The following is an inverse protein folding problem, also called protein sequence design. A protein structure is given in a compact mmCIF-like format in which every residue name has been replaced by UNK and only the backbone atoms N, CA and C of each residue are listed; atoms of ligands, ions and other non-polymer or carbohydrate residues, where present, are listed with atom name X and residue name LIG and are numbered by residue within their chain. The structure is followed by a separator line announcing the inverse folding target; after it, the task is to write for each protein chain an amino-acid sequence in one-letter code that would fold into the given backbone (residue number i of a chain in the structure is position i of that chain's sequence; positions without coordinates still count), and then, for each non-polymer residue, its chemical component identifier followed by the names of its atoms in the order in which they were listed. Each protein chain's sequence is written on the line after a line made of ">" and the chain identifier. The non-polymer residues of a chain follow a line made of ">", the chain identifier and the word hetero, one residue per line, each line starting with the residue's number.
data_IF_986957449680
#
_entry.id   IF_986957449680
#
_cell.length_a   1.000
_cell.length_b   1.000
_cell.length_c   1.000
_cell.angle_alpha   90.00
_cell.angle_beta   90.00
_cell.angle_gamma   90.00
#
_symmetry.space_group_name_H-M   'P 1'
#
loop_
_entity.id
_entity.type
_entity.pdbx_description
1 polymer ?
#
# COMPACT_ATOMS: atom_id res chain seq x y z
N UNK A 1 -9.98 3.94 -3.72
CA UNK A 1 -9.09 2.75 -2.90
C UNK A 1 -7.98 4.11 -2.73
N UNK A 2 -7.17 4.11 -1.87
CA UNK A 2 -5.82 4.21 -1.62
C UNK A 2 -5.49 2.75 -1.01
N UNK A 3 -4.73 2.20 -1.91
CA UNK A 3 -4.30 0.85 -1.33
C UNK A 3 -3.11 0.52 -3.14
N UNK A 4 -2.29 -0.08 -2.32
CA UNK A 4 -0.94 -0.67 -3.30
C UNK A 4 -1.26 -0.99 -4.84
N UNK A 5 -0.35 -0.30 -5.99
CA UNK A 5 -0.70 -0.94 -6.95
C UNK A 5 0.23 -2.73 -6.89
N UNK A 6 -0.68 -2.94 -8.07
CA UNK A 6 -0.44 -4.26 -8.49
C UNK A 6 0.91 -4.87 -8.74
N UNK A 7 2.20 -3.67 -9.20
CA UNK A 7 3.69 -3.81 -8.93
C UNK A 7 4.26 -3.92 -7.71
N UNK A 8 3.83 -3.86 -6.65
CA UNK A 8 4.28 -4.34 -5.30
C UNK A 8 4.32 -5.34 -5.00
N UNK A 9 4.07 -6.88 -5.93
CA UNK A 9 3.51 -8.22 -5.13
C UNK A 9 4.72 -8.82 -5.10
N UNK A 10 4.90 -9.20 -3.63
CA UNK A 10 6.11 -10.05 -3.03
C UNK A 10 6.53 -11.23 -4.42
N UNK A 11 8.11 -10.97 -4.34
CA UNK A 11 8.22 -12.33 -5.46
C UNK A 11 7.73 -13.19 -5.68
N UNK A 12 7.11 -13.98 -6.66
CA UNK A 12 6.73 -15.20 -6.70
C UNK A 12 7.80 -16.48 -5.46
N UNK A 13 8.50 -16.35 -5.86
CA UNK A 13 9.53 -16.71 -4.50
C UNK A 13 9.29 -17.43 -3.08
N UNK A 14 8.96 -15.42 -3.11
CA UNK A 14 8.92 -15.99 -1.39
C UNK A 14 7.39 -16.00 -1.35
N UNK A 15 6.07 -16.10 -2.28
CA UNK A 15 5.38 -16.77 -1.48
C UNK A 15 5.31 -18.62 -1.38
N UNK A 16 6.37 -19.15 -1.73
CA UNK A 16 6.94 -20.66 -1.74
C UNK A 16 7.20 -20.44 0.09
N UNK A 17 7.90 -19.67 0.57
CA UNK A 17 8.56 -19.50 1.93
C UNK A 17 7.72 -19.58 3.09
N UNK A 18 7.51 -21.10 3.82
CA UNK A 18 6.38 -20.98 4.92
C UNK A 18 6.78 -19.65 5.82
N UNK A 19 7.97 -19.95 6.31
CA UNK A 19 9.36 -18.53 7.01
C UNK A 19 7.88 -17.11 6.95
N UNK A 20 8.25 -16.70 5.58
CA UNK A 20 7.94 -15.45 5.32
C UNK A 20 6.28 -15.37 5.21
N UNK A 21 5.29 -16.33 5.39
CA UNK A 21 4.19 -16.06 6.23
C UNK A 21 4.16 -16.22 7.70
N UNK A 22 4.69 -17.22 8.31
CA UNK A 22 4.64 -17.49 9.22
C UNK A 22 5.03 -15.91 10.10
N UNK A 23 6.28 -14.91 10.10
CA UNK A 23 6.90 -13.84 9.87
C UNK A 23 6.06 -12.46 10.04
N UNK A 24 5.31 -12.56 8.48
CA UNK A 24 4.45 -11.76 8.66
C UNK A 24 3.15 -11.81 9.38
N UNK A 25 2.78 -13.04 9.80
CA UNK A 25 1.39 -13.63 10.40
C UNK A 25 1.73 -12.38 12.61
N UNK A 26 2.87 -12.92 12.36
CA UNK A 26 3.08 -12.37 13.98
C UNK A 26 3.50 -11.02 13.88
N UNK A 27 4.11 -10.54 12.86
CA UNK A 27 5.02 -9.19 13.18
C UNK A 27 3.47 -8.12 12.78
N UNK A 28 2.39 -8.45 12.08
CA UNK A 28 1.31 -7.82 12.25
C UNK A 28 0.41 -7.87 12.86
N UNK A 29 0.01 -9.47 13.69
CA UNK A 29 -0.94 -9.18 14.62
C UNK A 29 -0.28 -8.42 16.03
N UNK A 30 1.08 -8.80 16.11
CA UNK A 30 1.55 -8.14 17.21
C UNK A 30 1.69 -6.76 17.42
N UNK A 31 1.66 -6.10 16.00
CA UNK A 31 1.47 -4.50 15.89
C UNK A 31 -0.33 -4.08 15.88
N UNK A 32 -0.82 -4.83 15.13
CA UNK A 32 -2.17 -4.00 15.20
C UNK A 32 -2.91 -4.49 16.21
N UNK A 33 -3.24 -5.83 16.42
CA UNK A 33 -3.72 -6.44 17.86
C UNK A 33 -3.10 -6.22 19.24
N UNK A 34 -2.21 -5.70 19.46
CA UNK A 34 -1.88 -5.20 20.64
C UNK A 34 -2.80 -4.43 21.51
N UNK A 35 -2.21 -4.19 22.50
CA UNK A 35 -3.05 -3.00 23.84
C UNK A 35 -3.05 -1.87 23.54
N UNK A 36 -1.98 -1.47 22.69
CA UNK A 36 -1.69 -0.45 22.48
C UNK A 36 -2.22 0.25 20.91
N UNK A 37 -2.16 -1.24 19.87
CA UNK A 37 -2.72 -0.76 18.76
C UNK A 37 -4.40 -1.19 18.76
N UNK A 38 -4.79 -1.74 19.15
CA UNK A 38 -6.61 -1.85 19.57
C UNK A 38 -6.79 -0.48 20.16
N UNK A 39 -6.65 0.35 20.36
CA UNK A 39 -6.48 1.67 20.81
C UNK A 39 -6.69 2.69 19.91
N UNK A 40 -5.09 2.64 19.15
CA UNK A 40 -4.58 3.93 18.04
C UNK A 40 -4.23 3.93 16.84
N UNK A 41 -4.17 1.94 16.45
CA UNK A 41 -3.64 1.68 14.93
C UNK A 41 -5.15 2.33 14.27
N UNK A 42 -6.19 2.72 14.51
CA UNK A 42 -7.36 3.16 13.51
C UNK A 42 -7.32 4.40 13.77
N UNK A 43 -6.50 5.15 14.42
CA UNK A 43 -6.35 6.56 14.48
C UNK A 43 -5.24 6.66 13.74
N UNK A 44 -4.28 6.28 14.22
CA UNK A 44 -2.54 6.29 13.09
C UNK A 44 -2.90 5.76 11.99
N UNK A 45 -3.67 4.95 11.39
CA UNK A 45 -4.16 4.88 10.22
C UNK A 45 -4.64 6.29 9.23
N UNK A 46 -5.96 7.02 10.22
CA UNK A 46 -5.99 7.98 9.02
C UNK A 46 -4.96 9.09 9.16
N UNK A 47 -4.36 8.87 10.36
CA UNK A 47 -3.15 10.39 10.05
C UNK A 47 -2.40 9.75 8.93
N UNK A 48 -1.63 8.39 9.21
CA UNK A 48 -0.71 8.09 8.03
C UNK A 48 -1.54 8.26 6.20
N UNK A 49 -3.15 8.23 6.66
CA UNK A 49 -3.62 8.72 4.98
C UNK A 49 -3.26 10.05 5.21
N UNK A 50 -3.88 11.29 6.07
CA UNK A 50 -3.67 12.48 6.00
C UNK A 50 -1.67 13.10 5.53
N UNK A 51 -1.04 12.24 6.14
CA UNK A 51 0.15 12.58 6.25
C UNK A 51 0.63 11.97 4.94
N UNK A 52 0.95 11.18 4.30
CA UNK A 52 1.16 10.72 2.93
C UNK A 52 0.61 11.78 1.97
N UNK A 53 -1.03 11.78 1.74
CA UNK A 53 -1.66 12.89 0.84
C UNK A 53 -0.83 14.07 0.77
N UNK A 54 -0.77 14.76 2.08
CA UNK A 54 -0.55 16.41 1.96
C UNK A 54 1.11 15.88 2.05
N UNK A 55 1.92 15.18 2.12
CA UNK A 55 3.47 15.24 2.24
C UNK A 55 4.25 14.42 1.14
N UNK A 56 3.50 13.64 0.24
CA UNK A 56 4.35 13.58 -0.81
C UNK A 56 3.48 13.61 -2.25
N UNK A 57 1.89 12.96 -2.13
CA UNK A 57 1.03 13.11 -3.35
C UNK A 57 0.37 14.10 -3.88
N UNK A 58 0.04 14.98 -2.89
CA UNK A 58 -0.26 16.14 -3.58
C UNK A 58 0.99 17.08 -4.61
N UNK A 59 2.08 17.43 -3.31
CA UNK A 59 3.18 17.94 -3.76
C UNK A 59 3.45 16.79 -5.51
N UNK A 60 3.85 16.27 -5.20
CA UNK A 60 3.86 15.19 -6.59
C UNK A 60 3.00 15.62 -7.84
N UNK A 61 1.89 15.50 -7.50
CA UNK A 61 0.81 16.24 -8.65
C UNK A 61 1.00 17.88 -9.01
N UNK A 62 1.70 18.54 -7.82
CA UNK A 62 1.73 19.88 -7.66
C UNK A 62 3.31 20.00 -9.41
N UNK A 63 3.90 19.26 -8.16
CA UNK A 63 5.09 19.15 -9.27
C UNK A 63 4.94 18.96 -10.53
N UNK A 64 3.92 17.50 -11.21
CA UNK A 64 3.87 17.16 -12.19
C UNK A 64 2.79 18.29 -12.91
N UNK A 65 1.97 19.27 -12.41
CA UNK A 65 1.30 20.16 -13.24
C UNK A 65 2.11 21.33 -13.49
N UNK A 66 3.22 21.59 -12.88
CA UNK A 66 4.31 22.87 -13.16
C UNK A 66 5.26 22.53 -14.06
N UNK A 67 5.68 21.11 -14.25
CA UNK A 67 6.01 20.88 -14.98
C UNK A 67 5.52 20.88 -16.46
N UNK A 68 4.01 20.39 -16.39
CA UNK A 68 3.12 21.21 -18.17
C UNK A 68 2.74 22.15 -18.04
N UNK A 69 3.12 23.22 -17.00
CA UNK A 69 2.93 24.59 -17.37
C UNK A 69 4.45 25.47 -17.88
N UNK A 70 5.66 24.94 -17.26
CA UNK A 70 6.57 25.60 -17.89
C UNK A 70 7.13 25.00 -19.29
N UNK A 71 6.57 23.50 -19.98
CA UNK A 71 6.77 23.03 -20.98
C UNK A 71 6.18 23.62 -22.13
N UNK A 72 5.04 24.18 -21.44
CA UNK A 72 3.87 24.85 -22.64
C UNK A 72 4.46 26.36 -23.18
N UNK A 73 5.50 26.58 -22.27
CA UNK A 73 5.78 28.17 -21.95
C UNK A 73 7.26 28.01 -23.20
N UNK A 74 7.62 27.11 -23.47
CA UNK A 74 9.47 27.00 -23.75
C UNK A 74 9.23 26.19 -25.45
N UNK A 75 8.36 26.23 -25.86
CA UNK A 75 8.07 25.58 -27.34
C UNK A 75 7.82 23.70 -27.39
N UNK A 76 6.92 23.07 -27.56
CA UNK A 76 6.84 22.16 -27.88
C UNK A 76 7.67 20.83 -28.10
N UNK A 77 8.61 20.75 -29.34
CA UNK A 77 9.32 20.21 -29.64
C UNK A 77 9.42 18.33 -29.23
N UNK A 78 10.37 18.65 -27.72
CA UNK A 78 10.62 17.62 -26.77
C UNK A 78 10.25 17.13 -25.97
N UNK A 79 9.33 18.25 -25.18
CA UNK A 79 8.34 18.25 -24.03
C UNK A 79 7.20 17.57 -24.38
N UNK A 80 6.33 17.22 -25.13
CA UNK A 80 5.36 16.84 -25.65
C UNK A 80 4.71 15.69 -24.54
N UNK A 81 5.61 14.45 -25.07
CA UNK A 81 5.66 13.02 -24.77
C UNK A 81 5.26 13.45 -23.31
N UNK A 82 6.28 13.83 -22.41
CA UNK A 82 6.06 13.93 -21.37
C UNK A 82 4.98 14.64 -20.46
N UNK A 83 4.66 15.82 -21.08
CA UNK A 83 3.22 16.84 -20.76
C UNK A 83 2.21 15.95 -20.65
N UNK A 84 1.86 14.90 -22.12
CA UNK A 84 1.19 13.98 -22.05
C UNK A 84 0.82 12.64 -21.35
N UNK A 85 2.16 12.30 -20.75
CA UNK A 85 2.29 11.24 -19.14
C UNK A 85 1.97 12.02 -18.20
N UNK A 86 2.55 13.01 -17.81
CA UNK A 86 2.25 13.74 -16.86
C UNK A 86 0.63 14.15 -16.24
N UNK A 87 0.37 14.59 -17.77
CA UNK A 87 -1.54 15.02 -17.41
C UNK A 87 -2.53 13.90 -16.85
N UNK A 88 -1.47 12.49 -17.90
CA UNK A 88 -2.45 11.06 -17.49
C UNK A 88 -2.10 10.94 -16.65
N UNK A 89 -1.36 11.28 -16.17
CA UNK A 89 -1.08 10.61 -14.51
C UNK A 89 -1.93 11.72 -13.54
N UNK A 90 -1.73 12.99 -13.18
CA UNK A 90 -3.49 14.33 -13.09
C UNK A 90 -4.21 13.38 -12.68
N UNK A 91 -4.66 12.89 -13.99
CA UNK A 91 -5.98 12.84 -14.41
C UNK A 91 -6.67 11.06 -13.37
N UNK A 92 -5.40 10.30 -13.50
CA UNK A 92 -5.69 9.22 -13.29
C UNK A 92 -5.74 9.49 -11.61
N UNK A 93 -5.02 9.89 -11.19
CA UNK A 93 -4.59 10.44 -9.33
C UNK A 93 -6.21 10.85 -9.29
N UNK A 94 -6.56 12.19 -9.91
CA UNK A 94 -8.08 13.01 -9.85
C UNK A 94 -9.26 11.94 -9.56
N UNK A 95 -9.04 11.00 -10.64
CA UNK A 95 -10.21 9.76 -10.65
C UNK A 95 -10.36 8.83 -9.88
N UNK A 96 -9.27 8.80 -9.11
CA UNK A 96 -9.03 7.57 -8.05
C UNK A 96 -9.56 8.22 -6.94
N UNK A 97 -8.54 9.64 -6.34
CA UNK A 97 -9.05 10.98 -5.24
C UNK A 97 -10.84 10.73 -5.35
N UNK A 98 -11.10 11.62 -6.57
CA UNK A 98 -12.50 11.68 -6.72
C UNK A 98 -14.10 10.16 -5.93
N UNK A 99 -13.52 9.16 -6.31
CA UNK A 99 -13.74 8.04 -5.64
C UNK A 99 -14.16 7.77 -4.45
N UNK A 100 -13.01 8.14 -3.85
CA UNK A 100 -12.75 7.80 -2.39
C UNK A 100 -13.28 9.35 -1.67
N UNK A 101 -12.67 10.43 -2.20
CA UNK A 101 -13.47 11.77 -1.22
C UNK A 101 -14.63 12.25 -1.97
N UNK A 102 -15.63 12.52 -1.55
CA UNK A 102 -16.71 12.91 -1.14
C UNK A 102 -16.98 14.13 -1.21
N UNK A 103 -16.03 14.59 -0.30
CA UNK A 103 -16.11 16.38 -0.13
C UNK A 103 -15.30 17.48 -1.33
N UNK A 104 -14.48 16.89 -1.48
CA UNK A 104 -13.26 17.87 -2.42
C UNK A 104 -13.59 17.10 -3.81
N UNK A 105 -14.59 17.29 -4.59
CA UNK A 105 -14.40 16.57 -5.88
C UNK A 105 -13.71 17.35 -6.91
N UNK A 106 -12.91 17.17 -8.02
CA UNK A 106 -12.55 18.01 -9.02
C UNK A 106 -13.63 17.45 -10.32
N UNK A 107 -14.51 18.11 -11.18
CA UNK A 107 -15.18 18.92 -12.44
C UNK A 107 -14.59 18.12 -13.02
N UNK A 108 -15.32 17.06 -13.57
CA UNK A 108 -15.14 16.43 -14.74
C UNK A 108 -13.64 16.21 -15.45
N UNK A 109 -13.15 15.26 -14.66
CA UNK A 109 -11.62 15.17 -14.92
C UNK A 109 -11.16 14.19 -15.66
N UNK A 110 -12.28 14.26 -17.20
CA UNK A 110 -12.02 13.68 -18.24
C UNK A 110 -11.18 14.67 -19.39
N UNK A 111 -11.77 16.05 -18.90
CA UNK A 111 -11.22 17.37 -19.64
C UNK A 111 -9.65 17.34 -19.24
N UNK A 112 -8.82 16.48 -18.49
CA UNK A 112 -7.24 16.90 -18.22
C UNK A 112 -6.91 15.74 -19.49
N UNK A 113 -6.64 16.62 -20.33
CA UNK A 113 -5.80 16.07 -21.47
C UNK A 113 -5.08 17.29 -22.17
N UNK A 114 -3.98 16.81 -23.20
CA UNK A 114 -3.06 17.61 -23.82
C UNK A 114 -4.08 18.85 -24.49
N UNK A 115 -5.17 18.46 -25.45
CA UNK A 115 -5.64 18.95 -26.19
C UNK A 115 -6.16 20.56 -25.55
N UNK A 116 -6.95 19.99 -24.21
CA UNK A 116 -7.89 21.03 -23.49
C UNK A 116 -7.12 21.42 -22.44
N UNK A 117 -5.67 21.32 -22.30
CA UNK A 117 -4.61 22.10 -21.71
C UNK A 117 -4.65 23.51 -21.53
N UNK A 118 -5.41 24.26 -20.76
CA UNK A 118 -4.84 25.89 -20.91
C UNK A 118 -4.58 26.39 -19.82
N UNK A 119 -4.56 27.83 -19.79
CA UNK A 119 -4.16 28.38 -18.30
C UNK A 119 -5.00 28.32 -17.27
N UNK A 120 -6.30 28.66 -17.95
CA UNK A 120 -7.46 28.44 -16.74
C UNK A 120 -7.50 26.94 -16.07
N UNK A 121 -7.67 25.95 -17.29
CA UNK A 121 -7.73 24.32 -16.61
C UNK A 121 -6.42 24.46 -15.18
N UNK A 122 -5.41 24.84 -15.81
CA UNK A 122 -3.83 24.62 -14.63
C UNK A 122 -4.17 25.19 -13.83
N UNK A 123 -5.45 26.12 -13.97
CA UNK A 123 -4.76 27.06 -12.16
C UNK A 123 -6.99 26.23 -11.61
N UNK A 124 -7.47 26.02 -12.56
CA UNK A 124 -8.65 25.10 -11.93
C UNK A 124 -8.41 23.93 -11.41
N UNK A 125 -7.10 23.64 -11.71
CA UNK A 125 -6.46 22.11 -10.85
C UNK A 125 -5.13 22.45 -9.37
N UNK A 126 -5.18 23.20 -9.90
CA UNK A 126 -4.01 23.77 -8.91
C UNK A 126 -5.27 24.23 -7.42
N UNK A 127 -6.25 24.84 -7.47
CA UNK A 127 -7.17 25.41 -6.83
C UNK A 127 -7.87 24.01 -6.03
N UNK A 128 -8.02 23.23 -6.91
CA UNK A 128 -8.50 21.83 -6.36
C UNK A 128 -7.39 21.49 -5.45
N UNK A 129 -6.17 20.97 -5.91
CA UNK A 129 -5.34 20.74 -5.42
C UNK A 129 -5.19 21.87 -3.67
N UNK A 130 -4.80 22.58 -3.65
CA UNK A 130 -5.41 23.48 -2.56
C UNK A 130 -6.40 23.23 -1.63
N UNK A 131 -7.63 23.15 -2.18
CA UNK A 131 -8.80 22.91 -1.59
C UNK A 131 -8.56 21.30 -1.20
N UNK A 132 -8.04 20.45 -1.66
CA UNK A 132 -7.63 18.94 -1.44
C UNK A 132 -6.71 18.79 -0.34
N UNK A 133 -5.66 19.30 0.06
CA UNK A 133 -4.75 19.81 0.75
C UNK A 133 -5.20 20.49 2.21
N UNK A 134 -6.26 21.57 2.25
CA UNK A 134 -6.64 22.24 3.35
C UNK A 134 -7.89 21.32 3.84
N UNK A 135 -8.63 20.51 3.26
CA UNK A 135 -9.18 19.29 3.58
C UNK A 135 -8.35 18.30 4.29
N UNK A 136 -7.23 17.76 3.82
CA UNK A 136 -6.36 16.78 4.32
C UNK A 136 -5.79 17.69 5.73
N UNK A 137 -5.48 18.68 5.91
CA UNK A 137 -5.01 19.14 6.87
C UNK A 137 -6.20 19.37 8.29
N UNK A 138 -7.37 19.58 7.71
CA UNK A 138 -8.32 19.88 8.51
C UNK A 138 -8.50 18.51 9.56
N UNK A 139 -8.73 16.98 8.10
CA UNK A 139 -9.06 15.85 8.84
C UNK A 139 -7.68 15.41 9.98
N UNK A 140 -6.56 16.05 9.66
CA UNK A 140 -5.41 15.47 10.12
C UNK A 140 -5.43 16.07 11.44
N UNK A 141 -5.79 17.43 11.37
CA UNK A 141 -5.84 18.08 13.16
C UNK A 141 -7.66 17.54 14.21
N UNK A 142 -8.27 17.12 13.24
CA UNK A 142 -9.16 16.44 13.93
C UNK A 142 -8.88 15.41 14.68
N UNK A 143 -8.11 14.09 13.88
CA UNK A 143 -7.21 12.94 14.07
C UNK A 143 -6.53 13.51 14.95
N UNK A 144 -5.22 14.37 15.36
CA UNK A 144 -4.20 14.64 16.34
C UNK A 144 -5.25 14.96 17.60
N UNK A 145 -6.42 15.79 17.92
CA UNK A 145 -7.09 15.70 18.37
C UNK A 145 -7.85 14.72 19.25
N UNK A 146 -8.31 14.35 18.52
CA UNK A 146 -9.28 12.13 19.06
C UNK A 146 -7.90 11.93 19.64
N UNK A 147 -6.72 11.58 19.12
CA UNK A 147 -5.43 10.76 19.65
C UNK A 147 -5.14 11.78 20.92
N UNK A 148 -5.28 12.90 21.21
CA UNK A 148 -5.24 13.65 22.27
C UNK A 148 -5.82 13.43 23.19
N UNK A 149 -6.81 13.71 23.26
CA UNK A 149 -8.11 13.67 24.14
C UNK A 149 -8.06 12.34 24.31
N UNK A 150 -7.58 10.78 24.01
CA UNK A 150 -7.60 9.34 24.47
C UNK A 150 -6.08 9.56 24.95
N UNK A 151 -5.17 10.22 25.20
CA UNK A 151 -4.17 10.05 26.12
C UNK A 151 -4.28 11.77 27.21
N UNK A 152 -4.38 12.44 27.02
CA UNK A 152 -5.13 13.31 28.34
C UNK A 152 -5.87 12.86 29.25
N UNK A 153 -7.27 11.53 28.92
CA UNK A 153 -8.11 10.63 29.63
C UNK A 153 -7.01 9.53 30.39
N UNK A 154 -6.49 8.64 29.75
CA UNK A 154 -5.19 8.10 30.17
C UNK A 154 -4.45 8.47 31.39
N UNK A 155 -4.03 9.58 30.66
CA UNK A 155 -3.39 10.34 32.24
C UNK A 155 -4.17 10.81 33.01
N UNK A 156 -5.31 11.31 32.60
CA UNK A 156 -6.04 11.94 34.20
C UNK A 156 -6.53 11.03 34.72
N UNK A 157 -6.36 9.64 34.70
CA UNK A 157 -7.11 8.91 35.43
C UNK A 157 -5.35 8.04 36.45
N UNK A 158 -4.56 7.62 35.22
CA UNK A 158 -2.85 7.46 35.85
C UNK A 158 -1.95 7.28 35.03
N UNK A 159 -1.04 8.58 35.21
CA UNK A 159 0.27 8.80 34.04
C UNK A 159 1.09 7.56 34.21
N UNK A 160 1.49 6.45 35.04
CA UNK A 160 1.80 5.55 35.03
C UNK A 160 1.38 4.07 33.77
N UNK A 161 -0.31 4.68 33.73
CA UNK A 161 -0.88 3.17 32.97
C UNK A 161 -0.38 3.89 31.21
N UNK A 162 -0.19 4.97 31.20
CA UNK A 162 0.19 5.08 29.73
C UNK A 162 1.49 4.80 29.17
N UNK A 163 2.58 4.99 30.38
CA UNK A 163 3.65 4.79 30.23
C UNK A 163 3.81 3.28 30.33
N UNK A 164 3.43 2.29 31.03
CA UNK A 164 3.44 1.49 30.74
C UNK A 164 3.02 0.79 29.74
N UNK A 165 1.83 1.30 29.34
CA UNK A 165 1.21 0.43 27.75
C UNK A 165 1.95 0.70 26.99
N UNK A 166 2.76 1.87 26.65
CA UNK A 166 4.07 2.22 25.64
C UNK A 166 4.93 1.37 25.92
N UNK A 167 5.56 0.85 26.99
CA UNK A 167 6.80 0.08 27.25
C UNK A 167 6.83 -1.14 26.84
N UNK A 168 5.14 -1.62 27.33
CA UNK A 168 4.90 -2.90 26.75
C UNK A 168 4.74 -3.39 25.77
N UNK A 169 3.89 -2.31 24.73
CA UNK A 169 3.17 -2.88 23.39
C UNK A 169 3.55 -2.06 22.61
N UNK A 170 4.59 -0.93 22.38
CA UNK A 170 4.83 -0.49 21.08
C UNK A 170 6.77 -0.45 20.97
N UNK A 171 7.18 -1.00 19.94
CA UNK A 171 8.58 -1.17 20.15
C UNK A 171 8.57 0.09 18.63
N UNK A 172 9.84 0.73 18.47
CA UNK A 172 9.94 1.83 17.58
C UNK A 172 10.36 1.05 16.46
N UNK A 173 11.28 0.28 16.62
CA UNK A 173 11.86 -0.81 15.29
C UNK A 173 11.22 -1.34 14.45
N UNK A 174 10.39 -2.19 15.43
CA UNK A 174 8.50 -2.68 14.67
C UNK A 174 7.91 -1.44 13.85
N UNK A 175 7.69 -0.57 14.68
CA UNK A 175 6.75 0.49 13.69
C UNK A 175 8.12 1.24 12.51
N UNK A 176 9.14 1.24 12.66
CA UNK A 176 10.06 1.74 11.66
C UNK A 176 9.90 0.70 10.55
N UNK A 177 10.03 -0.55 10.82
CA UNK A 177 9.80 -1.82 9.91
C UNK A 177 8.51 -2.19 8.82
N UNK A 178 7.88 -1.95 9.55
CA UNK A 178 6.33 -1.91 9.22
C UNK A 178 5.53 -0.69 8.57
N UNK A 179 6.50 0.66 8.93
CA UNK A 179 6.02 1.78 8.32
C UNK A 179 7.05 2.43 7.14
N UNK A 180 8.49 1.57 6.80
CA UNK A 180 9.10 2.09 5.56
C UNK A 180 9.55 3.19 5.77
N UNK A 181 9.53 3.52 6.98
CA UNK A 181 10.02 5.18 7.02
C UNK A 181 11.51 5.45 6.90
N UNK A 182 12.40 4.35 6.69
CA UNK A 182 13.69 4.77 6.15
C UNK A 182 13.57 4.81 4.64
N UNK A 183 12.68 4.16 3.71
CA UNK A 183 13.20 4.29 2.80
C UNK A 183 12.81 5.89 1.83
N UNK A 184 13.87 5.79 0.87
CA UNK A 184 14.13 6.83 0.39
C UNK A 184 13.13 7.53 -1.12
N UNK A 185 12.60 6.57 -1.39
CA UNK A 185 11.20 6.48 -2.72
C UNK A 185 10.43 6.21 -1.08
N UNK A 186 9.68 7.65 -1.60
CA UNK A 186 7.93 7.22 -0.45
C UNK A 186 7.10 6.88 -1.46
N UNK A 187 7.16 6.93 -2.72
CA UNK A 187 6.06 6.84 -3.50
C UNK A 187 6.80 6.58 -5.21
N UNK A 188 5.90 5.61 -5.89
CA UNK A 188 7.02 5.91 -7.26
C UNK A 188 5.68 5.74 -8.35
N UNK A 189 6.38 6.56 -8.99
CA UNK A 189 5.24 6.16 -10.91
C UNK A 189 5.59 5.39 -11.57
N UNK A 190 4.14 4.36 -12.11
CA UNK A 190 4.25 2.58 -12.44
C UNK A 190 3.92 3.42 -13.64
N UNK A 191 4.32 2.13 -14.33
CA UNK A 191 4.17 2.30 -16.28
C UNK A 191 2.96 2.77 -16.42
N UNK A 192 2.03 2.14 -16.06
CA UNK A 192 0.69 2.39 -16.36
C UNK A 192 0.12 4.12 -15.57
N UNK A 193 1.17 5.07 -15.60
CA UNK A 193 0.70 6.08 -15.49
C UNK A 193 0.08 6.42 -13.93
N UNK A 194 0.12 5.70 -13.15
CA UNK A 194 -0.69 5.50 -11.90
C UNK A 194 0.31 5.71 -10.21
N UNK A 195 0.53 6.51 -9.53
CA UNK A 195 1.07 7.12 -8.38
C UNK A 195 0.70 5.40 -7.17
N UNK A 196 1.67 4.97 -7.14
CA UNK A 196 1.57 3.90 -5.76
C UNK A 196 2.82 4.31 -4.43
N UNK A 197 1.82 4.19 -3.25
CA UNK A 197 2.76 4.27 -2.08
C UNK A 197 3.49 3.08 -1.97
N UNK A 198 4.36 3.76 -1.17
CA UNK A 198 5.96 2.10 -0.57
C UNK A 198 5.49 2.66 0.83
N UNK A 199 4.90 4.16 1.59
CA UNK A 199 5.45 3.78 3.34
C UNK A 199 4.35 3.53 3.57
N UNK A 200 4.57 3.82 4.91
CA UNK A 200 3.26 3.03 5.84
C UNK A 200 2.15 1.97 5.61
N UNK A 201 3.00 0.64 4.80
CA UNK A 201 2.30 -0.76 4.29
C UNK A 201 0.96 -0.82 5.08
N UNK A 202 1.69 -1.23 6.42
CA UNK A 202 0.76 -1.56 7.78
C UNK A 202 -0.66 -0.44 7.50
N UNK A 203 -0.73 0.48 6.94
CA UNK A 203 -1.92 1.36 7.06
C UNK A 203 -2.19 1.32 5.65
N UNK A 204 -1.97 0.45 4.95
CA UNK A 204 -2.82 0.12 3.28
C UNK A 204 -3.11 -0.85 3.18
N UNK A 205 -4.94 -0.67 2.74
CA UNK A 205 -5.57 -1.77 2.47
C UNK A 205 -5.07 -2.21 1.10
N UNK A 206 -5.17 -3.66 0.95
CA UNK A 206 -4.96 -4.25 -0.53
C UNK A 206 -6.71 -3.43 -1.17
N UNK A 207 -5.76 -3.49 -2.56
CA UNK A 207 -7.02 -3.31 -3.55
C UNK A 207 -7.97 -4.49 -3.66
N UNK A 208 -9.01 -4.33 -3.77
CA UNK A 208 -10.35 -5.06 -4.06
C UNK A 208 -9.81 -6.15 -5.19
N UNK A 209 -10.27 -7.14 -4.82
CA UNK A 209 -10.17 -8.12 -5.68
C UNK A 209 -11.15 -9.45 -5.45
N UNK A 210 -11.55 -10.26 -6.51
CA UNK A 210 -12.94 -11.18 -6.53
C UNK A 210 -12.64 -12.65 -6.17
N UNK A 211 -11.21 -12.57 -6.03
CA UNK A 211 -10.22 -14.00 -5.93
C UNK A 211 -9.23 -13.90 -4.62
N UNK A 212 -8.91 -15.05 -4.12
CA UNK A 212 -7.72 -15.30 -3.22
C UNK A 212 -6.53 -14.28 -4.07
N UNK A 213 -6.00 -13.25 -2.96
CA UNK A 213 -5.40 -12.28 -3.12
C UNK A 213 -4.02 -12.89 -2.46
N UNK A 214 -3.11 -13.88 -3.38
CA UNK A 214 -1.70 -14.53 -2.44
C UNK A 214 -0.78 -13.43 -2.76
N UNK A 215 -0.94 -12.20 -3.72
CA UNK A 215 -0.53 -11.40 -4.14
C UNK A 215 -0.99 -9.90 -3.44
N UNK A 216 -0.58 -9.78 -2.25
CA UNK A 216 -0.76 -8.72 -1.41
C UNK A 216 0.36 -8.37 -1.32
N UNK A 217 0.42 -6.61 -0.87
CA UNK A 217 1.73 -6.25 -0.58
C UNK A 217 2.09 -6.60 0.84
N UNK A 218 3.91 -6.64 1.02
CA UNK A 218 3.72 -7.24 2.18
C UNK A 218 3.30 -6.16 3.13
N UNK A 219 3.16 -6.76 4.68
CA UNK A 219 2.65 -6.17 6.16
C UNK A 219 1.58 -5.54 5.92
N UNK A 220 0.67 -6.20 4.78
CA UNK A 220 -0.80 -5.67 4.76
C UNK A 220 -1.34 -6.46 6.02
N UNK A 221 -2.31 -5.22 6.80
CA UNK A 221 -3.20 -5.58 7.55
C UNK A 221 -4.27 -6.59 7.51
N UNK A 222 -4.89 -6.59 6.17
CA UNK A 222 -5.82 -7.22 6.01
C UNK A 222 -5.45 -8.10 4.76
N UNK A 223 -5.95 -9.15 4.04
CA UNK A 223 -6.21 -9.64 3.17
C UNK A 223 -7.30 -10.35 2.82
N UNK A 224 -7.93 -10.34 0.76
CA UNK A 224 -9.36 -11.08 0.55
C UNK A 224 -8.59 -12.28 0.55
N UNK A 225 -9.71 -13.16 0.97
CA UNK A 225 -9.91 -14.56 0.69
C UNK A 225 -11.36 -14.25 0.34
N UNK A 226 -11.66 -15.21 -0.69
CA UNK A 226 -13.19 -14.73 -1.54
C UNK A 226 -14.10 -13.97 -1.56
N UNK A 227 -13.52 -12.55 -1.97
CA UNK A 227 -13.99 -11.69 -1.85
C UNK A 227 -14.36 -10.95 -0.60
N UNK A 228 -14.49 -11.29 0.56
CA UNK A 228 -13.89 -10.66 2.20
C UNK A 228 -12.94 -10.29 2.55
N UNK A 229 -12.53 -9.56 3.52
CA UNK A 229 -11.31 -9.37 4.07
C UNK A 229 -11.17 -10.05 5.47
N UNK A 230 -9.98 -10.47 5.50
CA UNK A 230 -9.59 -11.40 6.54
C UNK A 230 -8.60 -11.36 7.67
N UNK A 231 -7.86 -10.67 8.54
CA UNK A 231 -7.10 -10.56 9.04
C UNK A 231 -5.73 -11.04 8.76
N UNK A 232 -4.64 -10.68 8.41
CA UNK A 232 -3.47 -11.27 7.69
C UNK A 232 -3.00 -12.69 8.96
N UNK A 233 -3.23 -12.14 10.27
CA UNK A 233 -2.56 -13.48 10.91
C UNK A 233 -3.84 -14.89 10.37
N UNK A 234 -4.99 -14.92 10.32
CA UNK A 234 -5.42 -15.58 10.27
C UNK A 234 -5.72 -16.51 8.82
N UNK A 235 -5.22 -15.10 8.05
CA UNK A 235 -4.70 -15.82 6.15
C UNK A 235 -3.75 -16.51 6.59
N UNK A 236 -2.21 -15.76 7.31
CA UNK A 236 -1.55 -16.75 6.74
C UNK A 236 -1.19 -18.41 7.75
N UNK A 237 -1.99 -18.22 9.06
CA UNK A 237 -2.32 -19.14 9.52
C UNK A 237 -2.80 -20.29 8.57
N UNK A 238 -4.05 -20.06 7.73
CA UNK A 238 -4.34 -21.01 6.57
C UNK A 238 -3.81 -21.51 5.60
N UNK A 239 -3.10 -20.23 4.97
CA UNK A 239 -1.39 -21.07 4.41
C UNK A 239 -0.57 -21.81 4.49
N UNK A 240 -0.29 -21.44 6.05
CA UNK A 240 0.32 -22.65 6.63
C UNK A 240 -0.12 -24.33 6.36
N UNK A 241 -1.38 -23.89 7.51
CA UNK A 241 -2.08 -25.50 7.13
C UNK A 241 -1.88 -25.70 5.58
N UNK A 242 -2.12 -24.95 4.70
CA UNK A 242 -2.88 -25.68 3.73
C UNK A 242 -1.24 -26.53 2.93
N UNK A 243 0.11 -25.47 3.11
CA UNK A 243 0.95 -26.26 3.16
C UNK A 243 1.51 -27.67 4.03
N UNK A 244 1.22 -27.90 4.78
CA UNK A 244 1.32 -28.86 5.64
C UNK A 244 0.84 -29.84 5.64
N UNK A 245 -0.82 -29.76 4.48
CA UNK A 245 -1.81 -31.08 4.08
C UNK A 245 -1.28 -30.98 2.72
N UNK A 246 -0.51 -30.02 2.21
CA UNK A 246 0.09 -30.24 0.53
C UNK A 246 1.27 -31.16 0.79
N UNK A 247 2.31 -31.11 1.64
CA UNK A 247 3.41 -31.77 1.95
C UNK A 247 3.11 -32.99 2.77
N UNK A 248 2.16 -33.52 3.67
CA UNK A 248 1.33 -34.96 3.92
C UNK A 248 0.88 -35.40 2.42
N UNK A 249 0.52 -34.64 1.72
CA UNK A 249 -0.28 -35.68 0.41
C UNK A 249 0.95 -36.11 -0.81
N UNK A 250 1.85 -34.81 -0.26
CA UNK A 250 3.19 -35.09 -1.44
C UNK A 250 4.15 -36.82 -0.99
N UNK A 251 4.29 -36.96 0.52
CA UNK A 251 4.71 -37.98 0.77
C UNK A 251 3.99 -39.11 1.48
N UNK A 252 2.41 -38.86 0.95
CA UNK A 252 1.41 -39.97 1.29
C UNK A 252 1.69 -40.34 -0.11
N UNK A 253 1.20 -39.73 -1.16
CA UNK A 253 1.55 -40.62 -2.58
C UNK A 253 2.99 -41.32 -2.81
N UNK A 254 3.94 -40.99 -2.02
CA UNK A 254 5.29 -41.00 -2.84
C UNK A 254 5.45 -40.10 -3.99
N UNK A 255 4.84 -38.84 -3.90
CA UNK A 255 5.48 -38.44 -5.47
C UNK A 255 6.70 -37.84 -5.63
N UNK A 256 7.63 -37.43 -4.29
CA UNK A 256 8.88 -37.00 -4.29
C UNK A 256 9.92 -38.48 -4.92
N UNK A 257 9.35 -39.69 -4.51
CA UNK A 257 10.07 -40.92 -5.23
C UNK A 257 9.72 -41.23 -6.96
N UNK A 258 8.75 -40.87 -7.19
CA UNK A 258 7.83 -41.39 -8.67
C UNK A 258 8.88 -40.24 -8.96
N UNK A 259 8.98 -38.47 -9.09
CA UNK A 259 9.72 -37.85 -9.43
C UNK A 259 10.99 -37.87 -10.14
N UNK A 260 11.68 -38.38 -8.94
CA UNK A 260 13.45 -38.72 -8.69
C UNK A 260 13.02 -40.07 -9.77
N UNK A 261 12.81 -41.12 -9.82
CA UNK A 261 13.01 -42.15 -10.27
C UNK A 261 12.84 -41.78 -12.28
N UNK A 262 11.72 -40.79 -12.18
CA UNK A 262 11.69 -39.93 -13.89
C UNK A 262 13.14 -39.31 -14.26
N UNK A 263 13.45 -38.60 -13.40
CA UNK A 263 14.92 -37.77 -13.68
C UNK A 263 15.78 -38.99 -14.05
N UNK A 264 16.07 -40.15 -13.04
CA UNK A 264 16.76 -40.90 -13.43
C UNK A 264 17.09 -42.02 -14.85
N UNK A 265 15.31 -41.80 -14.51
CA UNK A 265 15.24 -42.56 -16.25
C UNK A 265 15.68 -41.06 -17.81
N UNK A 266 15.24 -40.21 -17.40
CA UNK A 266 15.78 -39.46 -18.27
C UNK A 266 17.34 -39.25 -18.64
N UNK A 267 17.87 -39.12 -17.24
CA UNK A 267 19.31 -39.40 -17.50
C UNK A 267 19.97 -40.62 -18.01
N UNK A 268 19.66 -41.63 -17.64
CA UNK A 268 20.12 -42.91 -18.35
C UNK A 268 19.30 -42.90 -19.93
N UNK A 269 18.32 -42.31 -20.13
CA UNK A 269 17.87 -42.26 -22.16
C UNK A 269 18.84 -41.29 -22.54
N UNK A 270 19.30 -39.90 -22.02
CA UNK A 270 20.16 -39.11 -22.61
C UNK A 270 21.60 -39.54 -22.81
N UNK A 271 22.36 -40.78 -21.33
CA UNK A 271 23.93 -41.02 -21.45
C UNK A 271 23.48 -42.07 -22.83
N UNK A 272 22.78 -42.75 -23.46
CA UNK A 272 22.42 -43.54 -24.30
C UNK A 272 22.30 -43.20 -25.47
N UNK A 273 22.21 -41.57 -25.61
CA UNK A 273 22.01 -40.99 -26.74
C UNK A 273 23.70 -40.16 -27.72
N UNK A 274 24.82 -40.80 -26.78
CA UNK A 274 25.83 -39.90 -26.48
C UNK A 274 26.89 -41.35 -26.74
#
# INVERSE_FOLDING_TARGET
>A
MIGGGIENNVPLIAEFMPARWGYEGVIVDTYVNNEYGKKFYNLEKKESVCSYKQSYHIPLLKELLNECKDAKTNSFGIKTVLVIKNLEIIKNEIVKENKINKAVRFPSPERISMENFNIALSNEIETYFENLNSFYSITFVGISLQKEVIYVEMDNKNPEILRVLRSNYYNNNLNEILTNSMLKKKLIVLANNTVMQKINPIYLLPAKTKFITLWTHFYAPKKYLFGKLIDTFWFNVMVLWAYSIILFIFLYFNILKQTMSIVTLMKTFLKSKN
#
